data_IF_881096909113
#
_entry.id   IF_881096909113
#
_cell.length_a   1.000
_cell.length_b   1.000
_cell.length_c   1.000
_cell.angle_alpha   90.00
_cell.angle_beta   90.00
_cell.angle_gamma   90.00
#
_symmetry.space_group_name_H-M   'P 1'
#
loop_
_entity.id
_entity.type
_entity.pdbx_description
1 polymer ?
#
# COMPACT_ATOMS: atom_id res chain seq x y z
N UNK A 1 29.41 67.27 -53.20
CA UNK A 1 27.75 66.97 -53.09
C UNK A 1 26.77 65.57 -52.76
N UNK A 2 26.13 65.83 -51.94
CA UNK A 2 24.96 64.80 -51.78
C UNK A 2 24.90 63.49 -52.05
N UNK A 3 24.64 61.91 -51.23
CA UNK A 3 23.70 61.66 -49.86
C UNK A 3 23.58 60.66 -50.02
N UNK A 4 23.88 60.07 -48.72
CA UNK A 4 23.56 59.11 -47.93
C UNK A 4 22.36 58.33 -48.74
N UNK A 5 22.25 56.88 -48.47
CA UNK A 5 21.02 55.69 -47.95
C UNK A 5 22.16 54.27 -48.53
N UNK A 6 22.00 53.27 -47.52
CA UNK A 6 21.24 53.35 -46.03
C UNK A 6 21.00 51.34 -46.13
N UNK A 7 22.10 51.21 -45.86
CA UNK A 7 22.39 49.19 -45.44
C UNK A 7 21.27 49.07 -44.40
N UNK A 8 20.31 48.17 -44.71
CA UNK A 8 19.17 48.00 -43.82
C UNK A 8 19.49 46.43 -44.25
N UNK A 9 20.41 45.67 -43.61
CA UNK A 9 20.30 44.24 -43.45
C UNK A 9 19.33 43.29 -42.52
N UNK A 10 18.11 43.59 -42.44
CA UNK A 10 17.11 42.62 -41.29
C UNK A 10 17.38 41.03 -41.16
N UNK A 11 18.19 40.80 -40.74
CA UNK A 11 18.41 39.77 -40.09
C UNK A 11 17.49 38.70 -39.67
N UNK A 12 16.36 37.66 -40.76
CA UNK A 12 15.62 36.71 -40.41
C UNK A 12 16.02 35.30 -39.73
N UNK A 13 16.29 35.80 -38.47
CA UNK A 13 16.57 34.49 -37.31
C UNK A 13 15.31 33.06 -37.94
N UNK A 14 15.38 32.36 -38.49
CA UNK A 14 14.91 30.90 -38.65
C UNK A 14 15.26 30.07 -37.23
N UNK A 15 14.36 30.19 -36.33
CA UNK A 15 14.42 29.54 -35.40
C UNK A 15 13.86 27.75 -35.74
N UNK A 16 14.79 27.07 -35.99
CA UNK A 16 14.34 25.92 -36.07
C UNK A 16 14.35 25.01 -35.05
N UNK A 17 13.00 24.58 -34.78
CA UNK A 17 12.47 23.59 -34.02
C UNK A 17 12.54 22.30 -34.29
N UNK A 18 13.95 21.78 -33.75
CA UNK A 18 14.42 20.16 -33.57
C UNK A 18 13.39 19.88 -33.03
N UNK A 19 12.42 18.60 -33.56
CA UNK A 19 11.76 17.51 -32.96
C UNK A 19 12.45 17.15 -32.45
N UNK A 20 13.09 16.92 -30.76
CA UNK A 20 12.95 15.41 -30.16
C UNK A 20 12.08 14.58 -30.25
N UNK A 21 11.97 13.43 -31.18
CA UNK A 21 11.81 12.42 -31.12
C UNK A 21 12.21 11.84 -29.34
N UNK A 22 11.53 12.14 -28.28
CA UNK A 22 11.62 11.42 -26.97
C UNK A 22 10.50 10.18 -27.31
N UNK A 23 10.63 8.80 -27.37
CA UNK A 23 10.03 7.70 -27.44
C UNK A 23 9.03 7.99 -26.22
N UNK A 24 8.09 9.04 -25.64
CA UNK A 24 7.68 8.66 -24.60
C UNK A 24 7.18 6.83 -24.35
N UNK A 25 7.78 6.05 -23.46
CA UNK A 25 7.45 5.29 -22.19
C UNK A 25 6.18 5.46 -21.85
N UNK A 26 5.11 5.05 -22.27
CA UNK A 26 3.52 4.98 -21.61
C UNK A 26 4.03 4.58 -20.06
N UNK A 27 4.38 5.72 -19.63
CA UNK A 27 3.62 5.88 -18.59
C UNK A 27 2.27 6.14 -17.93
N UNK A 28 1.62 5.06 -17.70
CA UNK A 28 0.06 4.91 -17.69
C UNK A 28 0.11 5.69 -16.15
N UNK A 29 -0.39 6.98 -16.54
CA UNK A 29 -0.88 8.26 -15.63
C UNK A 29 -2.07 8.44 -15.81
N UNK A 30 -2.81 7.62 -15.49
CA UNK A 30 -4.53 7.36 -15.23
C UNK A 30 -4.93 6.48 -14.41
N UNK A 31 -4.73 7.36 -12.77
CA UNK A 31 -5.67 7.17 -11.57
C UNK A 31 -6.08 8.06 -10.72
N UNK A 32 -5.34 9.19 -11.02
CA UNK A 32 -5.88 10.36 -10.23
C UNK A 32 -7.39 10.53 -10.35
N UNK A 33 -8.11 10.56 -11.08
CA UNK A 33 -9.40 10.76 -11.08
C UNK A 33 -10.36 10.10 -10.30
N UNK A 34 -10.11 9.09 -9.91
CA UNK A 34 -11.19 7.87 -9.45
C UNK A 34 -10.76 7.62 -7.84
N UNK A 35 -9.84 7.55 -7.50
CA UNK A 35 -9.24 7.11 -6.15
C UNK A 35 -10.12 7.39 -4.78
N UNK A 36 -11.55 8.37 -4.88
CA UNK A 36 -12.46 8.86 -3.70
C UNK A 36 -13.33 7.41 -3.81
N UNK A 37 -13.74 7.33 -4.88
CA UNK A 37 -14.94 6.08 -5.32
C UNK A 37 -14.21 4.39 -4.91
N UNK A 38 -12.60 4.61 -5.17
CA UNK A 38 -12.19 3.23 -5.04
C UNK A 38 -11.54 2.78 -3.71
N UNK A 39 -11.63 4.41 -2.61
CA UNK A 39 -11.09 4.39 -1.72
C UNK A 39 -12.01 4.31 -0.67
N UNK A 40 -13.69 4.60 -0.95
CA UNK A 40 -14.63 3.98 -0.35
C UNK A 40 -15.13 2.70 -0.66
N UNK A 41 -14.92 2.19 -1.18
CA UNK A 41 -15.19 0.80 -1.64
C UNK A 41 -14.72 -0.01 -0.93
N UNK A 42 -13.02 -0.18 -1.12
CA UNK A 42 -12.18 -0.43 0.03
C UNK A 42 -12.34 -0.38 1.63
N UNK A 43 -12.51 1.33 1.77
CA UNK A 43 -13.05 1.18 3.50
C UNK A 43 -14.75 0.19 3.79
N UNK A 44 -15.68 -0.13 3.11
CA UNK A 44 -16.85 -0.41 3.19
C UNK A 44 -16.76 -1.95 2.97
N UNK A 45 -15.12 -2.67 2.39
CA UNK A 45 -15.03 -3.95 2.38
C UNK A 45 -14.28 -4.35 3.57
N UNK A 46 -13.73 -3.77 4.42
CA UNK A 46 -12.54 -3.91 4.78
C UNK A 46 -13.15 -3.40 6.41
N UNK A 47 -14.01 -2.25 6.51
CA UNK A 47 -15.03 -2.34 7.90
C UNK A 47 -16.07 -3.12 7.71
N UNK A 48 -16.70 -4.16 7.12
CA UNK A 48 -17.40 -5.51 6.95
C UNK A 48 -16.36 -6.54 7.38
N UNK A 49 -15.52 -6.57 7.66
CA UNK A 49 -14.53 -7.40 8.06
C UNK A 49 -14.42 -7.42 9.84
N UNK A 50 -15.30 -6.06 10.55
CA UNK A 50 -15.25 -5.89 11.89
C UNK A 50 -16.25 -6.28 12.98
N UNK A 51 -16.34 -6.42 13.61
CA UNK A 51 -17.77 -6.69 14.68
C UNK A 51 -18.49 -5.62 14.39
N UNK A 52 -18.09 -4.31 14.52
CA UNK A 52 -18.83 -2.89 14.17
C UNK A 52 -18.42 -2.17 12.86
N UNK A 53 -18.75 -2.62 12.28
CA UNK A 53 -18.91 -1.93 10.96
C UNK A 53 -18.65 -0.33 10.84
N UNK A 54 -19.69 0.42 11.69
CA UNK A 54 -19.74 1.77 11.23
C UNK A 54 -18.99 2.55 12.18
N UNK A 55 -18.19 1.83 13.35
CA UNK A 55 -17.69 2.34 14.11
C UNK A 55 -15.92 2.53 14.04
N UNK A 56 -15.81 2.18 12.65
CA UNK A 56 -14.09 1.85 11.83
C UNK A 56 -13.59 3.22 11.52
N UNK A 57 -12.69 3.53 12.07
CA UNK A 57 -11.63 4.63 11.56
C UNK A 57 -10.66 4.38 10.57
N UNK A 58 -10.34 4.99 9.76
CA UNK A 58 -9.40 4.73 8.64
C UNK A 58 -8.22 6.10 8.69
N UNK A 59 -7.00 5.43 8.57
CA UNK A 59 -5.82 6.43 8.29
C UNK A 59 -4.72 5.59 7.27
N UNK A 60 -3.80 6.28 6.76
CA UNK A 60 -2.46 6.18 6.45
C UNK A 60 -3.10 5.52 4.67
N UNK A 61 -4.28 6.05 4.14
CA UNK A 61 -4.50 5.18 2.91
C UNK A 61 -4.17 6.01 2.34
N UNK A 62 -3.47 4.65 1.20
CA UNK A 62 -2.85 4.97 0.11
C UNK A 62 -3.33 4.05 -1.64
N UNK A 63 -3.53 4.65 -2.54
CA UNK A 63 -3.75 3.85 -3.79
C UNK A 63 -2.77 3.92 -4.73
N UNK A 64 -2.19 2.38 -5.29
CA UNK A 64 -1.13 2.33 -6.11
C UNK A 64 -1.94 1.26 -7.29
N UNK A 65 -1.33 1.18 -8.30
CA UNK A 65 -1.71 0.28 -9.15
C UNK A 65 -0.41 -0.95 -9.37
N UNK A 66 -1.25 -2.39 -9.45
CA UNK A 66 -0.36 -3.42 -9.45
C UNK A 66 -1.91 -4.81 -10.39
N UNK A 67 -0.73 -5.56 -11.61
CA UNK A 67 -0.75 -6.16 -12.33
C UNK A 67 -2.45 -5.83 -12.98
N UNK A 68 -2.58 -4.35 -13.49
CA UNK A 68 -3.79 -3.83 -14.10
C UNK A 68 -4.68 -3.31 -12.95
N UNK A 69 -4.99 -3.51 -12.13
CA UNK A 69 -5.81 -3.29 -10.85
C UNK A 69 -5.23 -1.78 -10.04
N UNK A 70 -6.35 -1.66 -9.51
CA UNK A 70 -6.30 -0.47 -8.22
C UNK A 70 -5.98 -1.40 -6.93
N UNK A 71 -5.03 -1.14 -6.27
CA UNK A 71 -4.69 -1.45 -4.62
C UNK A 71 -5.01 -0.63 -3.55
N UNK A 72 -5.83 -0.97 -3.00
CA UNK A 72 -5.71 0.57 -1.67
C UNK A 72 -5.37 -0.34 -0.37
N UNK A 73 -4.72 0.70 -0.23
CA UNK A 73 -3.59 -0.11 1.65
C UNK A 73 -3.49 1.03 2.34
N UNK A 74 -4.01 0.47 3.76
CA UNK A 74 -4.32 1.64 5.13
C UNK A 74 -3.96 0.52 6.68
N UNK A 75 -4.67 1.84 7.09
CA UNK A 75 -4.29 1.20 8.44
C UNK A 75 -6.05 1.90 8.94
N UNK A 76 -6.48 0.84 10.03
CA UNK A 76 -7.95 0.69 10.72
C UNK A 76 -7.30 0.59 12.08
N UNK A 77 -8.64 0.92 13.18
CA UNK A 77 -8.67 0.45 14.23
C UNK A 77 -10.59 1.23 14.23
N UNK A 78 -10.89 0.36 15.42
CA UNK A 78 -11.98 0.60 16.06
C UNK A 78 -12.23 2.19 16.93
N UNK A 79 -13.01 2.97 16.38
CA UNK A 79 -13.44 4.29 16.83
C UNK A 79 -12.97 4.18 18.42
N UNK A 80 -13.36 3.85 18.66
CA UNK A 80 -13.18 4.01 20.55
C UNK A 80 -11.90 2.95 20.73
N UNK A 81 -10.61 3.12 19.70
CA UNK A 81 -9.81 2.44 20.39
C UNK A 81 -8.45 3.69 20.92
N UNK A 82 -7.97 2.73 22.65
CA UNK A 82 -7.44 4.28 23.15
C UNK A 82 -5.94 4.67 22.40
N UNK A 83 -5.63 5.59 22.64
CA UNK A 83 -4.66 6.11 21.58
C UNK A 83 -3.58 5.38 22.32
N UNK A 84 -2.80 5.15 20.99
CA UNK A 84 -1.62 4.31 21.04
C UNK A 84 -1.95 2.93 20.97
N UNK A 85 -2.97 2.48 20.83
CA UNK A 85 -3.07 0.99 20.57
C UNK A 85 -2.77 0.72 19.28
N UNK A 86 -2.53 -0.38 18.48
CA UNK A 86 -2.15 -1.05 17.31
C UNK A 86 -3.60 -1.35 16.34
N UNK A 87 -3.01 -0.53 15.36
CA UNK A 87 -3.99 -0.19 14.09
C UNK A 87 -3.82 -1.41 13.30
N UNK A 88 -5.02 -1.86 12.86
CA UNK A 88 -4.63 -2.80 12.22
C UNK A 88 -4.20 -2.68 10.73
N UNK A 89 -3.72 -3.11 9.71
CA UNK A 89 -2.88 -3.15 8.27
C UNK A 89 -4.57 -3.57 7.52
N UNK A 90 -4.67 -3.04 6.05
CA UNK A 90 -4.99 -3.39 5.38
C UNK A 90 -4.42 -3.42 4.04
N UNK A 91 -5.31 -4.29 2.82
CA UNK A 91 -5.09 -3.70 1.48
C UNK A 91 -6.39 -4.44 0.81
N UNK A 92 -6.65 -3.92 -0.13
CA UNK A 92 -7.58 -4.25 -1.07
C UNK A 92 -7.98 -4.44 -2.50
N UNK A 93 -7.37 -5.05 -3.17
CA UNK A 93 -7.58 -4.82 -5.05
C UNK A 93 -9.04 -4.86 -5.48
N UNK A 94 -9.94 -3.54 -5.92
CA UNK A 94 -10.75 -3.09 -6.82
C UNK A 94 -11.24 -4.33 -7.17
N UNK A 95 -12.63 -4.24 -6.81
CA UNK A 95 -13.45 -5.13 -7.50
C UNK A 95 -13.51 -6.45 -6.46
N UNK A 96 -12.47 -6.82 -5.93
CA UNK A 96 -12.54 -7.96 -4.97
C UNK A 96 -13.83 -7.81 -4.19
N UNK A 97 -14.45 -8.47 -3.39
CA UNK A 97 -14.95 -8.83 -2.11
C UNK A 97 -14.47 -9.07 -0.80
N UNK A 98 -13.39 -9.52 -1.00
CA UNK A 98 -12.53 -10.03 0.31
C UNK A 98 -11.38 -9.18 0.60
N UNK A 99 -10.88 -8.46 1.71
CA UNK A 99 -10.04 -7.27 1.98
C UNK A 99 -9.10 -8.34 2.88
N UNK A 100 -8.18 -8.01 2.71
CA UNK A 100 -6.81 -8.79 3.55
C UNK A 100 -6.73 -7.70 4.66
N UNK A 101 -6.61 -8.26 5.55
CA UNK A 101 -6.75 -7.79 7.22
C UNK A 101 -5.50 -8.45 7.98
N UNK A 102 -4.56 -7.59 8.44
CA UNK A 102 -3.72 -8.01 9.31
C UNK A 102 -3.79 -7.39 10.66
N UNK A 103 -3.96 -8.47 11.66
CA UNK A 103 -4.28 -7.57 13.16
C UNK A 103 -3.42 -6.05 13.43
N UNK A 104 -1.86 -6.31 13.42
CA UNK A 104 -0.76 -5.32 13.50
C UNK A 104 -0.06 -5.94 14.58
N UNK A 105 -0.38 -7.25 15.59
CA UNK A 105 -0.06 -7.41 17.23
C UNK A 105 1.27 -7.72 16.80
N UNK A 106 2.52 -7.35 17.82
CA UNK A 106 3.66 -8.00 17.97
C UNK A 106 3.65 -9.52 18.12
N UNK A 107 4.94 -10.03 17.92
CA UNK A 107 4.72 -11.21 18.67
C UNK A 107 5.00 -11.91 19.64
N UNK A 108 4.41 -12.08 20.79
CA UNK A 108 4.89 -11.90 22.25
C UNK A 108 5.26 -13.25 23.03
N UNK A 109 6.23 -13.22 23.63
CA UNK A 109 7.37 -13.89 24.43
C UNK A 109 7.07 -15.02 24.22
N UNK A 110 5.47 -15.68 24.76
CA UNK A 110 4.91 -16.80 24.58
C UNK A 110 4.07 -16.99 24.21
N UNK A 111 3.37 -18.42 23.18
CA UNK A 111 2.01 -18.12 22.74
C UNK A 111 1.45 -19.54 23.72
N UNK A 112 -0.05 -19.14 23.30
CA UNK A 112 -0.74 -20.86 24.35
C UNK A 112 -0.92 -21.48 22.70
N UNK A 113 -0.91 -22.80 23.19
CA UNK A 113 -0.93 -23.81 22.38
C UNK A 113 -3.02 -23.81 21.72
N UNK A 114 -3.55 -22.93 22.13
CA UNK A 114 -4.77 -23.08 21.00
C UNK A 114 -4.84 -21.70 20.44
N UNK A 115 -3.72 -20.68 20.23
CA UNK A 115 -3.88 -19.53 19.38
C UNK A 115 -3.16 -19.76 18.55
N UNK A 116 -1.92 -20.76 18.41
CA UNK A 116 -0.86 -21.32 17.56
C UNK A 116 -1.72 -21.06 16.03
N UNK A 117 -2.73 -21.63 15.60
CA UNK A 117 -3.76 -21.11 14.45
C UNK A 117 -4.10 -19.82 13.93
N UNK A 118 -4.25 -19.00 15.25
CA UNK A 118 -4.99 -17.83 14.72
C UNK A 118 -3.79 -16.90 14.69
N UNK A 119 -2.03 -17.44 15.16
CA UNK A 119 -1.01 -16.35 15.18
C UNK A 119 -0.48 -17.23 13.65
N UNK A 120 -0.56 -18.18 13.23
CA UNK A 120 -0.07 -18.62 12.22
C UNK A 120 -0.85 -17.95 10.54
N UNK A 121 -1.98 -17.83 10.74
CA UNK A 121 -3.49 -17.59 9.72
C UNK A 121 -3.05 -15.94 9.65
N UNK A 122 -3.56 -15.13 10.90
CA UNK A 122 -3.00 -13.56 10.52
C UNK A 122 -1.59 -13.78 9.90
N UNK A 123 -0.10 -14.47 10.57
CA UNK A 123 1.07 -13.87 9.91
C UNK A 123 1.09 -13.90 8.38
N UNK A 124 0.21 -14.90 7.53
CA UNK A 124 -0.74 -15.19 6.23
C UNK A 124 -0.49 -14.05 5.68
N UNK A 125 -1.42 -13.07 5.98
CA UNK A 125 -2.38 -11.47 5.67
C UNK A 125 -1.06 -10.84 5.80
N UNK A 126 -0.03 -11.01 6.29
CA UNK A 126 1.42 -9.95 6.51
C UNK A 126 1.56 -10.04 5.34
N UNK A 127 1.91 -11.88 4.58
CA UNK A 127 2.74 -12.00 3.19
C UNK A 127 2.15 -11.80 2.48
N UNK A 128 0.73 -11.94 2.30
CA UNK A 128 -0.63 -11.51 1.26
C UNK A 128 -0.28 -9.40 1.29
N UNK A 129 -0.31 -9.00 1.99
CA UNK A 129 -0.02 -7.77 2.31
C UNK A 129 1.17 -7.33 1.85
N UNK A 130 2.10 -7.92 1.29
CA UNK A 130 3.72 -7.75 1.10
C UNK A 130 3.87 -7.76 -0.54
N UNK A 131 2.79 -8.90 -0.37
CA UNK A 131 2.79 -9.18 -2.12
C UNK A 131 2.22 -8.50 -2.71
N UNK A 132 0.67 -7.73 -2.09
CA UNK A 132 0.22 -6.63 -2.75
C UNK A 132 0.86 -4.67 -2.88
N UNK A 133 2.04 -5.55 -1.98
CA UNK A 133 2.63 -3.90 -1.80
C UNK A 133 2.58 -2.90 -0.86
N UNK A 134 1.62 -3.82 0.11
CA UNK A 134 1.18 -2.49 1.33
C UNK A 134 1.93 -2.37 2.44
N UNK A 135 2.95 -3.42 2.38
CA UNK A 135 3.87 -2.95 3.47
C UNK A 135 5.26 -3.54 2.72
N UNK A 136 6.37 -2.77 3.18
CA UNK A 136 7.53 -2.58 3.27
C UNK A 136 8.03 -4.26 2.69
N UNK A 137 8.65 -5.01 1.57
CA UNK A 137 9.46 -6.86 1.58
C UNK A 137 10.20 -6.49 2.64
N UNK A 138 10.19 -8.17 2.86
CA UNK A 138 10.93 -8.51 4.43
C UNK A 138 10.06 -8.26 5.28
N UNK A 139 8.97 -7.80 5.59
CA UNK A 139 8.27 -7.27 7.33
C UNK A 139 7.72 -9.03 7.10
N UNK A 140 7.03 -9.81 6.63
CA UNK A 140 6.62 -11.04 6.92
C UNK A 140 7.72 -11.98 6.78
N UNK A 141 9.07 -11.75 6.48
CA UNK A 141 9.73 -12.88 6.60
C UNK A 141 11.01 -12.47 8.11
N UNK A 142 10.73 -11.01 8.63
CA UNK A 142 11.04 -10.82 9.70
C UNK A 142 9.89 -11.05 11.15
N UNK A 143 9.05 -10.96 10.29
CA UNK A 143 7.77 -11.39 11.60
C UNK A 143 7.64 -12.73 11.75
N UNK A 144 7.18 -13.78 10.64
CA UNK A 144 7.57 -15.17 10.69
C UNK A 144 8.71 -15.79 11.31
N UNK A 145 10.22 -15.42 11.07
CA UNK A 145 11.18 -15.51 11.69
C UNK A 145 11.26 -15.60 13.37
N UNK A 146 10.67 -14.12 14.02
CA UNK A 146 10.36 -14.09 15.72
C UNK A 146 9.58 -14.91 15.72
N UNK A 147 8.07 -15.05 14.67
CA UNK A 147 7.23 -16.13 15.30
C UNK A 147 7.44 -18.07 15.65
N UNK A 148 8.36 -18.07 14.50
CA UNK A 148 8.85 -19.28 14.80
C UNK A 148 10.12 -19.67 15.65
N UNK A 149 10.48 -18.29 16.52
CA UNK A 149 11.12 -18.56 17.05
C UNK A 149 10.98 -18.76 18.72
N UNK A 150 9.46 -18.21 18.69
CA UNK A 150 8.29 -18.37 19.63
C UNK A 150 7.77 -20.03 19.99
N UNK A 151 7.43 -20.27 18.91
CA UNK A 151 6.93 -21.47 18.14
C UNK A 151 7.63 -22.57 18.89
N UNK A 152 9.16 -22.83 18.60
CA UNK A 152 10.28 -23.20 18.38
C UNK A 152 10.65 -23.46 20.34
N UNK A 153 10.82 -22.63 20.41
CA UNK A 153 11.07 -22.42 22.56
C UNK A 153 10.10 -23.52 22.75
N UNK A 154 8.51 -23.54 22.34
CA UNK A 154 7.78 -24.64 22.55
C UNK A 154 7.64 -25.98 22.74
N UNK A 155 8.51 -26.29 21.66
CA UNK A 155 8.97 -27.53 21.54
C UNK A 155 10.04 -28.33 21.98
N UNK A 156 11.05 -27.55 22.98
CA UNK A 156 11.96 -27.57 23.62
C UNK A 156 11.48 -27.93 25.01
N UNK A 157 10.45 -27.56 25.44
CA UNK A 157 9.97 -27.42 26.88
C UNK A 157 8.21 -28.87 26.77
N UNK A 158 8.26 -28.95 25.49
CA UNK A 158 7.20 -30.07 25.63
C UNK A 158 7.77 -32.00 25.38
N UNK A 159 8.36 -32.00 26.14
CA UNK A 159 8.58 -34.29 26.27
C UNK A 159 9.46 -34.10 28.27
N UNK A 160 8.23 -34.27 29.07
CA UNK A 160 8.39 -35.35 30.02
C UNK A 160 7.44 -36.15 30.32
#
# INVERSE_FOLDING_TARGET
>A
MKDRAGTSMKRVIILGVSLCLCSAGMAHAAHQGNTAPIVAEAERHVAATQPDPGGVVFRNVAVHGMDGASVVCGEMAAHDTPAGSVHMKFGYVQGQDDPVVFSGRDVPQKISFNEVNSWLNDSIKLEDLEEMGCVPKGTYHSYNERLNQVMSQRKQFGVN
#
